data_IF_670772167154
#
_entry.id   IF_670772167154
#
_cell.length_a   1.000
_cell.length_b   1.000
_cell.length_c   1.000
_cell.angle_alpha   90.00
_cell.angle_beta   90.00
_cell.angle_gamma   90.00
#
_symmetry.space_group_name_H-M   'P 1'
#
loop_
_entity.id
_entity.type
_entity.pdbx_description
1 polymer ?
#
# COMPACT_ATOMS: atom_id res chain seq x y z
N UNK A 1 12.96 2.68 16.91
CA UNK A 1 12.58 1.35 16.46
C UNK A 1 13.25 0.62 16.95
N UNK A 2 14.69 0.80 17.91
CA UNK A 2 14.99 0.02 19.22
C UNK A 2 14.11 -0.20 20.22
N UNK A 3 13.13 0.32 20.76
CA UNK A 3 12.16 0.23 21.48
C UNK A 3 10.97 -0.80 21.05
N UNK A 4 10.79 -0.83 19.37
CA UNK A 4 9.68 -1.71 19.39
C UNK A 4 10.32 -3.16 18.83
N UNK A 5 11.46 -3.04 18.98
CA UNK A 5 12.20 -4.57 18.52
C UNK A 5 12.92 -4.48 16.96
N UNK A 6 12.17 -3.49 15.62
CA UNK A 6 12.25 -3.60 14.57
C UNK A 6 14.04 -3.58 14.35
N UNK A 7 14.58 -3.06 15.44
CA UNK A 7 16.14 -3.15 15.14
C UNK A 7 16.50 -3.72 16.35
N UNK A 8 17.18 -4.70 17.01
CA UNK A 8 18.35 -5.66 15.50
C UNK A 8 17.17 -6.45 14.79
N UNK A 9 16.30 -7.02 15.43
CA UNK A 9 15.59 -7.97 14.84
C UNK A 9 14.86 -7.86 13.34
N UNK A 10 14.70 -6.75 12.29
CA UNK A 10 14.50 -6.70 11.24
C UNK A 10 15.58 -6.17 10.35
N UNK A 11 16.63 -6.25 10.88
CA UNK A 11 18.05 -5.81 10.52
C UNK A 11 18.18 -5.85 9.26
N UNK A 12 17.86 -7.15 8.64
CA UNK A 12 18.16 -7.87 7.06
C UNK A 12 17.55 -7.37 6.27
N UNK A 13 15.78 -6.32 6.74
CA UNK A 13 15.53 -5.47 5.55
C UNK A 13 15.39 -4.00 5.65
N UNK A 14 16.04 -3.59 6.48
CA UNK A 14 16.62 -2.14 6.40
C UNK A 14 17.89 -1.47 5.73
N UNK A 15 17.76 -0.64 5.62
CA UNK A 15 19.11 0.15 5.13
C UNK A 15 19.91 -0.07 6.46
N UNK A 16 21.16 0.41 6.10
CA UNK A 16 21.92 0.54 7.06
C UNK A 16 22.07 2.09 7.59
N UNK A 17 22.10 2.34 9.29
CA UNK A 17 21.86 3.49 9.91
C UNK A 17 22.96 4.45 9.12
N UNK A 18 22.55 5.93 9.24
CA UNK A 18 23.46 6.84 8.84
C UNK A 18 23.97 6.63 10.53
N UNK A 19 24.90 6.79 11.09
CA UNK A 19 25.49 6.93 12.27
C UNK A 19 26.46 8.53 12.79
N UNK A 20 25.84 9.19 13.55
CA UNK A 20 26.07 11.10 13.66
C UNK A 20 27.21 10.76 14.63
N UNK A 21 28.00 10.06 14.13
CA UNK A 21 30.06 10.25 15.17
C UNK A 21 30.85 11.07 13.77
N UNK A 22 31.34 12.15 14.52
CA UNK A 22 31.96 12.70 13.65
C UNK A 22 33.47 12.25 13.20
N UNK A 23 33.89 11.39 14.46
CA UNK A 23 34.84 10.74 13.75
C UNK A 23 34.65 9.74 12.68
N UNK A 24 33.34 8.79 12.45
CA UNK A 24 32.82 8.02 11.69
C UNK A 24 32.88 8.64 10.18
N UNK A 25 31.88 9.79 10.37
CA UNK A 25 31.82 10.60 9.50
C UNK A 25 33.25 11.39 8.53
N UNK A 26 34.24 11.47 8.91
CA UNK A 26 35.77 11.74 8.66
C UNK A 26 36.03 10.57 7.93
N UNK A 27 35.83 9.44 8.28
CA UNK A 27 36.61 8.13 7.87
C UNK A 27 35.58 7.94 6.59
N UNK A 28 34.36 8.28 6.70
CA UNK A 28 34.00 8.23 5.47
C UNK A 28 33.68 8.98 4.36
N UNK A 29 34.13 9.84 5.07
CA UNK A 29 34.23 11.23 3.71
C UNK A 29 36.12 11.29 2.83
N UNK A 30 36.84 10.85 3.45
CA UNK A 30 38.03 10.83 2.93
C UNK A 30 38.62 10.45 1.76
N UNK A 31 37.84 10.65 0.48
CA UNK A 31 38.17 9.80 -0.54
C UNK A 31 37.49 8.42 -1.19
N UNK A 32 36.85 8.74 -2.46
CA UNK A 32 35.88 7.43 -2.90
C UNK A 32 36.83 6.14 -4.19
N UNK A 33 37.13 5.80 -3.40
CA UNK A 33 37.77 4.68 -4.52
C UNK A 33 37.34 3.23 -3.98
N UNK A 34 36.13 2.17 -4.51
CA UNK A 34 36.11 1.13 -4.23
C UNK A 34 36.52 -0.15 -3.68
N UNK A 35 38.31 -0.23 -4.21
CA UNK A 35 38.92 -1.18 -3.43
C UNK A 35 39.51 -0.68 -1.75
N UNK A 36 38.88 0.68 -1.57
CA UNK A 36 39.34 1.06 -0.49
C UNK A 36 38.47 1.14 0.66
N UNK A 37 36.90 1.01 0.39
CA UNK A 37 35.37 0.47 1.28
C UNK A 37 35.62 -0.99 1.75
N UNK A 38 36.22 -1.55 1.30
CA UNK A 38 35.94 -2.83 2.59
C UNK A 38 37.58 -2.75 3.67
N UNK A 39 38.46 -1.83 3.17
CA UNK A 39 39.88 -1.55 4.30
C UNK A 39 39.03 -0.72 4.90
N UNK A 40 38.48 0.55 4.57
CA UNK A 40 37.98 1.25 5.57
C UNK A 40 36.03 0.60 6.10
N UNK A 41 35.59 -0.51 5.66
CA UNK A 41 35.02 -1.01 6.60
C UNK A 41 35.80 -1.86 7.83
N UNK A 42 36.52 -2.44 7.45
CA UNK A 42 37.22 -3.06 8.20
C UNK A 42 37.88 -1.92 9.69
N UNK A 43 38.06 -0.98 9.22
CA UNK A 43 38.99 0.03 10.10
C UNK A 43 37.83 0.85 10.97
N UNK A 44 36.42 1.07 10.33
CA UNK A 44 35.71 1.59 11.02
C UNK A 44 35.18 0.54 12.20
N UNK A 45 35.31 -0.93 11.44
CA UNK A 45 34.78 -2.03 12.45
C UNK A 45 35.78 -2.17 13.45
N UNK A 46 36.86 -1.99 13.29
CA UNK A 46 38.04 -1.54 14.53
C UNK A 46 37.79 -0.79 15.36
N UNK A 47 37.69 0.14 15.05
CA UNK A 47 37.18 1.41 15.59
C UNK A 47 36.47 0.93 16.81
N UNK A 48 34.82 0.39 15.97
CA UNK A 48 34.19 0.55 16.69
C UNK A 48 34.59 -0.41 18.08
N UNK A 49 35.54 -1.67 17.85
CA UNK A 49 35.70 -2.60 18.84
C UNK A 49 36.68 -1.68 20.03
N UNK A 50 37.24 -1.16 19.61
CA UNK A 50 38.50 -0.66 20.15
C UNK A 50 37.47 0.45 21.56
N UNK A 51 36.67 1.61 21.16
CA UNK A 51 35.44 1.92 21.33
C UNK A 51 34.78 0.92 22.63
N UNK A 52 34.05 0.23 21.90
CA UNK A 52 33.53 -0.65 23.22
C UNK A 52 34.67 -1.17 24.21
N UNK A 53 36.10 -1.17 23.89
CA UNK A 53 36.79 -1.93 24.41
C UNK A 53 37.42 -1.14 25.51
N UNK A 54 37.16 -0.17 25.33
CA UNK A 54 37.66 0.91 26.23
C UNK A 54 36.72 1.19 27.37
N UNK A 55 35.16 0.89 26.78
CA UNK A 55 34.20 1.31 27.65
C UNK A 55 33.77 0.05 28.61
N UNK A 56 33.75 -0.57 28.50
CA UNK A 56 33.73 -2.09 28.98
C UNK A 56 34.93 -2.69 29.84
N UNK A 57 36.12 -2.22 29.51
CA UNK A 57 36.92 -2.67 30.23
C UNK A 57 37.75 -4.12 29.91
N UNK A 58 36.79 -5.05 28.88
CA UNK A 58 37.00 -6.13 29.06
C UNK A 58 37.61 -6.63 26.94
N UNK A 59 38.65 -7.09 27.30
CA UNK A 59 39.30 -7.52 25.67
C UNK A 59 38.98 -8.51 24.63
N UNK A 60 37.30 -9.29 25.13
CA UNK A 60 36.81 -9.69 24.39
C UNK A 60 35.36 -9.53 24.14
N UNK A 61 35.27 -8.82 22.98
CA UNK A 61 34.15 -8.51 22.45
C UNK A 61 33.89 -9.29 21.05
N UNK A 62 33.20 -10.42 21.12
CA UNK A 62 32.66 -10.61 19.64
C UNK A 62 31.82 -9.81 19.00
N UNK A 63 31.56 -10.35 18.23
CA UNK A 63 30.88 -9.62 16.47
C UNK A 63 29.18 -9.76 17.23
N UNK A 64 29.01 -10.50 18.14
CA UNK A 64 27.37 -10.93 18.28
C UNK A 64 27.19 -9.80 19.85
N UNK A 65 28.00 -9.14 20.46
CA UNK A 65 28.42 -8.21 21.93
C UNK A 65 28.36 -6.62 21.08
N UNK A 66 28.71 -6.63 19.86
CA UNK A 66 28.42 -5.34 19.07
C UNK A 66 27.29 -5.15 18.45
N UNK A 67 26.50 -6.41 18.10
CA UNK A 67 25.41 -6.51 17.66
C UNK A 67 24.29 -6.38 18.68
N UNK A 68 24.50 -6.66 20.17
CA UNK A 68 23.69 -6.09 21.49
C UNK A 68 23.65 -4.92 21.93
N UNK A 69 25.27 -4.36 21.94
CA UNK A 69 24.72 -2.44 22.66
C UNK A 69 24.20 -1.87 21.42
N UNK A 70 23.09 -1.49 22.03
CA UNK A 70 22.51 -0.47 21.44
C UNK A 70 22.74 0.66 21.06
N UNK A 71 23.40 1.22 22.61
CA UNK A 71 24.11 2.47 23.17
C UNK A 71 25.14 3.03 22.02
N UNK A 72 25.19 2.25 20.93
CA UNK A 72 26.33 2.48 20.07
C UNK A 72 25.95 2.93 18.16
N UNK A 73 24.80 2.83 18.47
CA UNK A 73 24.00 3.30 16.90
C UNK A 73 23.35 4.04 17.40
N UNK A 74 23.64 5.62 17.72
CA UNK A 74 22.77 6.26 17.51
C UNK A 74 22.78 7.11 15.99
N UNK A 75 21.84 7.07 15.43
CA UNK A 75 21.87 7.88 14.61
C UNK A 75 20.39 7.89 13.81
N UNK A 76 20.27 7.90 12.38
CA UNK A 76 19.33 7.67 11.45
C UNK A 76 18.91 6.86 10.55
N UNK A 77 17.72 6.48 10.69
CA UNK A 77 17.54 5.22 9.84
C UNK A 77 16.37 5.47 8.91
N UNK A 78 16.31 5.12 7.83
CA UNK A 78 15.46 5.21 6.70
C UNK A 78 14.14 4.22 7.32
N UNK A 79 13.10 5.06 7.38
CA UNK A 79 11.68 4.06 8.12
C UNK A 79 11.50 2.99 7.41
N UNK A 80 11.66 1.92 7.73
CA UNK A 80 11.36 0.72 7.05
C UNK A 80 9.83 0.53 7.68
N UNK A 81 8.75 0.75 8.93
CA UNK A 81 7.26 0.85 9.09
C UNK A 81 7.01 2.23 9.94
N UNK A 82 5.70 2.17 9.62
CA UNK A 82 5.18 3.86 10.36
C UNK A 82 4.84 3.32 11.75
N UNK A 83 4.50 2.13 12.33
CA UNK A 83 4.30 1.46 13.60
C UNK A 83 4.62 2.71 14.78
N UNK A 84 5.76 2.67 15.12
CA UNK A 84 6.67 3.09 15.90
C UNK A 84 5.79 4.49 16.14
N UNK A 85 6.04 5.15 14.73
CA UNK A 85 5.60 7.14 14.71
C UNK A 85 3.91 7.47 15.16
N UNK A 86 3.17 6.25 14.90
CA UNK A 86 1.50 6.13 15.55
C UNK A 86 1.68 6.06 17.32
N UNK A 87 2.58 4.88 17.35
CA UNK A 87 2.59 4.53 19.00
C UNK A 87 3.07 6.06 19.52
N UNK A 88 4.36 6.75 19.15
CA UNK A 88 4.75 7.80 19.54
C UNK A 88 3.67 9.11 19.47
N UNK A 89 2.75 9.37 18.35
CA UNK A 89 1.76 9.98 18.51
C UNK A 89 0.39 10.16 19.50
N UNK A 90 -0.16 8.54 19.97
CA UNK A 90 -0.83 7.70 21.02
C UNK A 90 -0.08 8.04 22.36
N UNK A 91 0.93 7.86 22.65
CA UNK A 91 1.72 8.05 23.75
C UNK A 91 1.76 9.79 23.99
N UNK A 92 1.72 10.64 23.02
CA UNK A 92 1.79 12.28 23.15
C UNK A 92 1.15 12.68 23.97
N UNK A 93 0.12 11.77 24.44
CA UNK A 93 -1.05 12.59 25.05
C UNK A 93 -1.67 11.31 26.32
N UNK A 94 -2.50 11.64 27.52
CA UNK A 94 -3.00 10.62 28.09
C UNK A 94 -4.11 10.25 27.28
N UNK A 95 -4.98 9.48 27.64
CA UNK A 95 -6.00 8.42 27.09
C UNK A 95 -6.82 7.54 28.30
N UNK A 96 -8.38 8.22 27.93
CA UNK A 96 -9.48 7.17 29.13
C UNK A 96 -9.81 6.34 28.04
N UNK A 97 -10.30 5.33 28.85
CA UNK A 97 -11.50 4.33 28.04
C UNK A 97 -12.70 4.97 26.75
N UNK A 98 -12.70 6.08 27.29
CA UNK A 98 -13.53 6.64 26.11
C UNK A 98 -13.32 7.56 25.12
N UNK A 99 -12.13 7.65 25.27
CA UNK A 99 -11.01 8.18 23.85
C UNK A 99 -11.35 6.90 22.90
N UNK A 100 -10.99 5.66 23.14
CA UNK A 100 -10.64 4.17 22.58
C UNK A 100 -12.13 4.23 21.83
N UNK A 101 -11.77 3.19 20.64
CA UNK A 101 -10.52 3.13 19.92
C UNK A 101 -10.06 4.38 19.51
N UNK A 102 -8.77 4.82 19.67
CA UNK A 102 -8.12 5.63 18.53
C UNK A 102 -7.35 5.06 17.29
N UNK A 103 -7.80 5.70 15.90
CA UNK A 103 -7.69 5.21 14.65
C UNK A 103 -6.26 6.21 14.00
N UNK A 104 -5.28 6.04 13.67
CA UNK A 104 -4.30 6.65 13.47
C UNK A 104 -4.37 6.42 11.75
N UNK A 105 -4.24 6.72 10.84
CA UNK A 105 -4.36 6.28 9.60
C UNK A 105 -3.47 7.44 8.54
N UNK A 106 -2.51 6.75 7.76
CA UNK A 106 -1.69 8.00 6.16
C UNK A 106 -1.50 7.10 5.35
N UNK A 107 -0.61 7.54 4.59
CA UNK A 107 -0.51 7.40 3.16
C UNK A 107 0.97 7.52 3.31
N UNK A 108 1.68 6.07 4.14
CA UNK A 108 3.36 6.56 4.73
C UNK A 108 4.36 5.71 4.02
N UNK A 109 5.13 7.01 3.42
CA UNK A 109 6.06 5.82 2.94
C UNK A 109 7.44 5.44 3.47
N UNK A 110 7.50 4.16 2.99
CA UNK A 110 8.48 3.52 3.89
C UNK A 110 9.98 2.80 3.16
N UNK A 111 10.50 2.52 3.69
CA UNK A 111 12.33 2.21 2.88
C UNK A 111 12.33 0.74 3.30
N UNK A 112 13.14 -0.19 2.89
CA UNK A 112 13.10 -1.54 3.28
C UNK A 112 14.77 -2.28 2.45
N UNK A 113 15.21 -2.75 2.28
CA UNK A 113 16.48 -3.49 1.86
C UNK A 113 15.97 -4.56 1.70
N UNK A 114 15.27 -4.57 0.29
CA UNK A 114 15.07 -6.15 -0.18
C UNK A 114 16.34 -6.61 -1.20
N UNK A 115 16.46 -7.69 -1.15
CA UNK A 115 18.07 -8.18 -1.87
C UNK A 115 17.19 -7.78 -3.21
N UNK A 116 18.69 -7.86 -4.26
CA UNK A 116 18.90 -7.56 -5.17
C UNK A 116 17.72 -8.85 -6.29
N UNK A 117 17.78 -9.54 -6.24
CA UNK A 117 16.82 -10.97 -6.74
C UNK A 117 15.30 -10.94 -6.81
N UNK A 118 14.90 -10.14 -5.38
CA UNK A 118 13.55 -10.09 -5.05
C UNK A 118 12.96 -8.91 -6.03
N UNK A 119 13.56 -7.64 -6.30
CA UNK A 119 13.27 -6.93 -7.14
C UNK A 119 12.25 -6.98 -8.24
N UNK A 120 11.05 -6.41 -8.54
CA UNK A 120 10.52 -6.89 -9.49
C UNK A 120 9.53 -5.63 -10.15
N UNK A 121 9.94 -4.76 -10.76
CA UNK A 121 9.12 -3.65 -11.40
C UNK A 121 8.59 -2.53 -10.36
N UNK A 122 7.27 -2.61 -10.19
CA UNK A 122 6.28 -1.84 -9.28
C UNK A 122 5.89 -2.72 -7.96
N UNK A 123 6.34 -4.59 -8.04
CA UNK A 123 5.67 -5.01 -7.46
C UNK A 123 6.23 -5.50 -6.60
N UNK A 124 7.71 -5.17 -6.18
CA UNK A 124 8.25 -5.25 -5.25
C UNK A 124 9.92 -4.29 -5.69
N UNK A 125 9.81 -3.18 -4.30
CA UNK A 125 10.44 -2.12 -4.41
C UNK A 125 10.91 -1.99 -3.03
N UNK A 126 12.15 -1.14 -3.03
CA UNK A 126 12.93 -0.57 -1.42
C UNK A 126 11.94 0.54 -0.81
N UNK A 127 11.59 1.50 -1.66
CA UNK A 127 10.90 2.66 -1.56
C UNK A 127 9.46 2.45 -2.20
N UNK A 128 8.56 2.51 -0.85
CA UNK A 128 6.81 2.22 -1.01
C UNK A 128 6.29 2.85 -0.29
N UNK A 129 4.64 3.12 -0.62
CA UNK A 129 3.86 3.82 0.36
C UNK A 129 3.07 3.09 0.58
N UNK A 130 2.49 3.02 2.03
CA UNK A 130 1.51 2.34 2.49
C UNK A 130 0.18 2.85 3.11
N UNK A 131 -0.69 2.43 2.78
CA UNK A 131 -2.20 2.60 3.41
C UNK A 131 -2.39 2.48 4.74
N UNK A 132 -1.36 2.82 5.44
CA UNK A 132 -1.18 2.09 6.48
C UNK A 132 -1.88 3.10 7.70
N UNK A 133 -2.56 2.51 9.10
CA UNK A 133 -3.15 2.80 9.95
C UNK A 133 -2.77 2.20 11.09
N UNK A 134 -2.93 2.52 12.15
CA UNK A 134 -2.74 1.41 13.25
C UNK A 134 -3.98 2.02 14.38
N UNK A 135 -4.65 0.89 14.93
CA UNK A 135 -6.12 1.20 15.92
C UNK A 135 -5.02 0.82 17.19
N UNK A 136 -5.87 1.99 18.13
CA UNK A 136 -5.38 1.75 19.62
C UNK A 136 -7.04 1.69 20.47
N UNK A 137 -6.86 0.15 20.67
CA UNK A 137 -8.32 0.03 21.41
C UNK A 137 -8.40 -0.89 22.57
N UNK A 138 -9.40 -1.17 23.07
CA UNK A 138 -9.41 -1.61 24.47
C UNK A 138 -9.63 -3.44 24.71
N UNK A 139 -9.34 -4.15 24.80
CA UNK A 139 -9.51 -5.66 24.56
C UNK A 139 -10.51 -6.03 23.94
N UNK A 140 -11.99 -5.92 24.40
CA UNK A 140 -13.62 -5.79 24.17
C UNK A 140 -13.61 -5.42 23.03
N UNK A 141 -12.54 -4.46 22.79
CA UNK A 141 -13.05 -3.52 21.76
C UNK A 141 -12.91 -4.35 20.04
N UNK A 142 -11.17 -5.28 20.15
CA UNK A 142 -10.52 -6.19 19.24
C UNK A 142 -11.18 -6.57 18.15
N UNK A 143 -12.58 -7.50 18.40
CA UNK A 143 -13.29 -8.17 17.69
C UNK A 143 -13.69 -7.17 16.96
N UNK A 144 -14.35 -6.33 16.95
CA UNK A 144 -15.40 -5.21 16.48
C UNK A 144 -14.57 -4.41 15.20
N UNK A 145 -13.10 -3.94 15.94
CA UNK A 145 -12.08 -3.32 15.41
C UNK A 145 -11.26 -4.46 13.66
N UNK A 146 -11.37 -5.70 14.22
CA UNK A 146 -10.57 -6.47 13.14
C UNK A 146 -11.63 -6.91 12.11
N UNK A 147 -12.83 -6.98 12.74
CA UNK A 147 -14.10 -6.79 11.98
C UNK A 147 -14.25 -5.60 11.23
N UNK A 148 -14.16 -4.61 11.44
CA UNK A 148 -13.99 -3.34 10.73
C UNK A 148 -12.67 -3.13 9.50
N UNK A 149 -11.65 -3.56 10.48
CA UNK A 149 -10.33 -3.89 9.07
C UNK A 149 -10.78 -5.05 8.05
N UNK A 150 -11.49 -5.91 8.13
CA UNK A 150 -11.56 -7.06 7.41
C UNK A 150 -12.80 -6.34 6.37
N UNK A 151 -13.89 -5.99 6.63
CA UNK A 151 -14.78 -5.28 5.82
C UNK A 151 -13.89 -4.13 5.10
N UNK A 152 -13.62 -3.21 5.48
CA UNK A 152 -12.84 -2.07 4.67
C UNK A 152 -11.68 -3.17 3.19
N UNK A 153 -11.24 -4.00 3.64
CA UNK A 153 -10.84 -4.78 2.62
C UNK A 153 -11.53 -5.11 1.72
N UNK A 154 -12.75 -5.91 2.14
CA UNK A 154 -13.54 -6.57 1.29
C UNK A 154 -14.41 -5.39 0.60
N UNK A 155 -14.35 -3.92 1.19
CA UNK A 155 -14.94 -2.84 0.15
C UNK A 155 -14.19 -2.52 -1.06
N UNK A 156 -12.90 -2.77 -1.01
CA UNK A 156 -11.94 -2.28 -1.79
C UNK A 156 -11.95 -3.08 -2.85
N UNK A 157 -11.45 -4.83 -2.71
CA UNK A 157 -11.59 -5.87 -3.34
C UNK A 157 -12.94 -5.73 -4.24
N UNK A 158 -14.07 -5.28 -3.73
CA UNK A 158 -15.09 -5.89 -4.58
C UNK A 158 -15.36 -4.50 -5.57
N UNK A 159 -14.93 -3.84 -4.89
CA UNK A 159 -15.37 -2.07 -5.55
C UNK A 159 -14.51 -2.06 -7.00
N UNK A 160 -13.14 -2.96 -6.69
CA UNK A 160 -12.44 -3.45 -8.04
C UNK A 160 -12.94 -4.58 -8.88
N UNK A 161 -13.88 -5.60 -8.28
CA UNK A 161 -14.28 -7.06 -9.20
C UNK A 161 -12.81 -7.64 -8.51
N UNK A 162 -12.55 -7.60 -7.68
CA UNK A 162 -11.62 -8.45 -7.45
C UNK A 162 -12.10 -9.58 -6.60
N UNK A 163 -13.33 -10.27 -6.63
CA UNK A 163 -13.61 -11.14 -5.55
C UNK A 163 -12.80 -12.21 -5.37
N UNK A 164 -12.38 -12.83 -5.76
CA UNK A 164 -11.83 -14.11 -6.36
C UNK A 164 -10.32 -13.61 -5.14
N UNK A 165 -10.41 -13.84 -3.98
CA UNK A 165 -9.44 -14.06 -3.28
C UNK A 165 -9.46 -14.98 -2.22
N UNK A 166 -7.82 -15.09 -1.37
CA UNK A 166 -7.84 -16.19 -1.04
C UNK A 166 -7.23 -15.39 0.64
N UNK A 167 -7.68 -16.16 1.40
CA UNK A 167 -7.50 -15.62 3.07
C UNK A 167 -6.55 -16.50 4.11
N UNK A 168 -5.66 -16.06 4.54
CA UNK A 168 -4.81 -16.48 5.14
C UNK A 168 -4.05 -15.67 6.60
N UNK A 169 -4.19 -17.24 7.46
CA UNK A 169 -3.87 -16.51 8.60
C UNK A 169 -2.57 -17.07 9.55
N UNK A 170 -1.34 -16.35 8.97
CA UNK A 170 -0.11 -16.54 9.89
C UNK A 170 -0.41 -16.68 11.05
N UNK A 171 0.26 -17.69 11.62
CA UNK A 171 0.36 -17.57 13.09
C UNK A 171 1.84 -18.19 13.49
N UNK A 172 2.31 -17.90 15.05
CA UNK A 172 3.39 -17.87 15.36
C UNK A 172 3.77 -19.78 14.93
N UNK A 173 5.15 -19.81 14.82
CA UNK A 173 5.70 -20.98 14.64
C UNK A 173 6.54 -21.36 16.55
N UNK A 174 5.75 -22.15 17.17
CA UNK A 174 5.88 -22.60 18.39
C UNK A 174 7.31 -22.83 18.68
N UNK A 175 8.46 -23.35 17.51
CA UNK A 175 9.45 -23.64 17.61
C UNK A 175 10.74 -22.78 17.42
N UNK A 176 10.14 -21.97 16.80
CA UNK A 176 10.96 -20.16 16.47
C UNK A 176 10.99 -19.92 17.32
N UNK A 177 12.43 -18.87 17.56
CA UNK A 177 12.97 -17.71 18.10
C UNK A 177 12.51 -16.43 18.14
N UNK A 178 12.06 -16.53 16.93
CA UNK A 178 11.63 -15.27 16.02
C UNK A 178 10.42 -14.34 16.86
N UNK A 179 9.84 -14.84 17.69
CA UNK A 179 8.55 -14.12 17.92
C UNK A 179 8.87 -13.39 19.16
N UNK A 180 8.40 -12.19 19.43
CA UNK A 180 8.57 -11.67 21.10
C UNK A 180 7.29 -11.66 21.41
N UNK A 181 7.09 -11.45 23.36
CA UNK A 181 6.61 -11.12 24.01
C UNK A 181 5.74 -12.73 24.68
N UNK A 182 4.81 -12.25 25.70
CA UNK A 182 4.30 -13.32 26.10
C UNK A 182 2.98 -14.19 25.35
N UNK A 183 3.58 -15.92 25.72
CA UNK A 183 2.84 -16.96 25.14
C UNK A 183 1.20 -16.58 25.13
N UNK A 184 0.55 -15.88 26.38
CA UNK A 184 -0.58 -15.75 26.87
C UNK A 184 -1.50 -14.67 25.80
N UNK A 185 -0.63 -13.37 25.32
CA UNK A 185 -1.00 -12.84 24.57
C UNK A 185 -0.95 -12.87 23.19
N UNK A 186 -0.41 -14.03 22.77
CA UNK A 186 -0.04 -14.91 21.26
C UNK A 186 -1.82 -15.72 21.20
N UNK A 187 -1.58 -16.30 22.19
CA UNK A 187 -2.98 -17.59 22.35
C UNK A 187 -4.24 -15.98 22.26
N UNK A 188 -4.20 -15.32 22.56
CA UNK A 188 -5.32 -14.42 22.41
C UNK A 188 -5.41 -13.95 20.82
N UNK A 189 -4.38 -13.13 20.28
CA UNK A 189 -4.35 -13.10 19.56
C UNK A 189 -4.31 -14.05 18.26
N UNK A 190 -4.40 -14.92 18.23
CA UNK A 190 -4.50 -15.93 17.10
C UNK A 190 -5.84 -16.54 17.23
N UNK A 191 -6.43 -16.87 18.45
CA UNK A 191 -7.82 -16.49 18.39
C UNK A 191 -8.56 -15.70 17.96
N UNK A 192 -8.14 -14.61 18.32
CA UNK A 192 -8.78 -13.16 17.76
C UNK A 192 -9.01 -13.54 15.97
N UNK A 193 -7.82 -13.47 15.32
CA UNK A 193 -7.48 -13.85 13.66
C UNK A 193 -8.15 -14.69 13.58
N UNK A 194 -8.17 -15.98 13.98
CA UNK A 194 -9.28 -16.72 13.87
C UNK A 194 -10.83 -16.64 13.66
N UNK A 195 -11.24 -16.55 14.90
CA UNK A 195 -12.37 -15.74 14.95
C UNK A 195 -12.50 -15.15 13.71
N UNK A 196 -12.09 -14.35 13.31
CA UNK A 196 -12.50 -13.21 12.50
C UNK A 196 -12.41 -13.38 11.40
N UNK A 197 -11.32 -14.65 11.06
CA UNK A 197 -11.43 -14.50 9.64
C UNK A 197 -12.67 -15.86 8.88
N UNK A 198 -13.12 -16.36 10.30
CA UNK A 198 -14.23 -16.91 9.84
C UNK A 198 -15.58 -16.04 9.85
N UNK A 199 -15.69 -15.50 10.12
CA UNK A 199 -17.05 -14.50 9.90
C UNK A 199 -16.69 -13.80 8.37
N UNK A 200 -15.25 -13.75 7.72
CA UNK A 200 -15.13 -13.35 6.12
C UNK A 200 -16.40 -14.62 5.16
N UNK A 201 -16.65 -15.67 5.62
CA UNK A 201 -17.77 -16.35 5.32
C UNK A 201 -17.07 -17.15 3.94
N UNK A 202 -15.45 -16.81 4.07
CA UNK A 202 -14.69 -17.66 2.75
C UNK A 202 -13.42 -18.46 3.32
N UNK A 203 -13.48 -19.07 2.40
CA UNK A 203 -12.45 -20.57 3.05
C UNK A 203 -10.91 -19.49 3.43
N UNK A 204 -10.57 -19.88 4.11
CA UNK A 204 -9.28 -19.61 4.35
C UNK A 204 -8.14 -20.76 5.10
N UNK A 205 -7.02 -20.64 5.02
CA UNK A 205 -5.83 -21.75 5.38
C UNK A 205 -5.02 -20.98 6.64
N UNK A 206 -4.48 -21.87 7.41
CA UNK A 206 -3.74 -21.26 8.77
C UNK A 206 -2.15 -21.62 8.41
N UNK A 207 -1.39 -20.86 8.89
CA UNK A 207 0.04 -21.25 8.24
C UNK A 207 0.84 -20.82 9.19
N UNK A 208 1.76 -21.55 9.72
CA UNK A 208 2.35 -21.53 10.79
C UNK A 208 3.66 -21.23 10.42
N UNK A 209 4.28 -20.04 11.13
CA UNK A 209 5.62 -19.47 10.90
C UNK A 209 5.51 -18.21 10.22
N UNK A 210 4.41 -18.45 9.50
CA UNK A 210 4.44 -16.86 8.63
C UNK A 210 3.52 -15.42 9.78
N UNK A 211 3.46 -15.45 10.66
CA UNK A 211 2.75 -14.59 11.80
C UNK A 211 4.26 -13.69 11.76
N UNK A 212 3.99 -12.01 11.93
CA UNK A 212 5.14 -10.80 12.10
C UNK A 212 5.37 -11.54 13.36
N UNK A 213 7.03 -10.87 13.43
CA UNK A 213 7.93 -11.16 14.88
C UNK A 213 6.86 -11.24 16.27
N UNK A 214 5.83 -9.59 16.34
CA UNK A 214 5.37 -9.28 17.18
C UNK A 214 3.67 -9.68 17.18
N UNK A 215 3.06 -10.34 16.24
CA UNK A 215 1.75 -10.54 16.32
C UNK A 215 1.27 -11.33 15.34
N UNK A 216 0.08 -11.72 15.64
CA UNK A 216 -0.38 -12.92 13.95
C UNK A 216 -0.96 -12.05 13.00
N UNK A 217 -1.19 -12.59 11.83
CA UNK A 217 -1.60 -11.89 10.68
C UNK A 217 -2.95 -12.24 10.07
N UNK A 218 -3.92 -11.87 9.47
CA UNK A 218 -4.70 -11.95 8.42
C UNK A 218 -3.75 -11.01 7.10
N UNK A 219 -3.53 -12.16 6.45
CA UNK A 219 -3.30 -11.68 5.05
C UNK A 219 -4.56 -12.03 3.70
N UNK A 220 -4.64 -10.67 3.04
CA UNK A 220 -6.04 -10.97 1.68
C UNK A 220 -4.81 -11.16 0.46
N UNK A 221 -5.03 -12.87 0.05
CA UNK A 221 -4.38 -12.86 -1.60
C UNK A 221 -4.95 -12.97 -2.64
N UNK A 222 -4.41 -12.23 -3.95
CA UNK A 222 -5.21 -11.93 -5.10
C UNK A 222 -4.24 -12.55 -6.25
N UNK A 223 -5.05 -13.10 -7.20
CA UNK A 223 -4.36 -13.65 -8.11
C UNK A 223 -4.40 -12.62 -9.29
N UNK A 224 -3.11 -12.73 -10.17
CA UNK A 224 -3.14 -11.57 -11.16
C UNK A 224 -3.65 -12.55 -12.31
N UNK A 225 -3.77 -12.05 -13.77
CA UNK A 225 -4.25 -12.60 -15.05
C UNK A 225 -3.48 -13.70 -15.25
N UNK A 226 -2.16 -13.75 -15.08
CA UNK A 226 -1.58 -15.28 -14.70
C UNK A 226 -1.56 -16.08 -14.10
N UNK A 227 -1.96 -16.22 -12.52
CA UNK A 227 -2.04 -16.68 -11.60
C UNK A 227 -0.57 -16.59 -10.73
N UNK A 228 -0.67 -16.20 -10.74
CA UNK A 228 0.49 -15.41 -9.83
C UNK A 228 0.09 -15.10 -8.32
N UNK A 229 0.32 -15.43 -7.13
CA UNK A 229 -0.65 -15.07 -5.93
C UNK A 229 -0.13 -13.46 -5.60
N UNK A 230 -0.65 -12.65 -5.21
CA UNK A 230 0.16 -11.38 -4.13
C UNK A 230 -0.62 -10.92 -3.21
N UNK A 231 0.01 -10.50 -2.34
CA UNK A 231 -0.59 -10.15 -0.82
C UNK A 231 -0.54 -8.93 -0.90
N UNK A 232 -2.04 -8.81 -0.72
CA UNK A 232 -2.07 -7.08 -1.16
C UNK A 232 -2.63 -6.40 0.43
N UNK A 233 -3.77 -6.81 1.20
CA UNK A 233 -4.47 -6.63 2.65
C UNK A 233 -4.00 -7.11 3.50
N UNK A 234 -3.42 -6.24 4.79
CA UNK A 234 -3.14 -7.66 6.07
C UNK A 234 -3.83 -6.31 7.10
N UNK A 235 -4.17 -6.94 8.19
CA UNK A 235 -4.36 -7.22 9.31
C UNK A 235 -3.94 -8.17 10.32
N UNK A 236 -3.57 -7.29 11.24
CA UNK A 236 -2.72 -7.70 12.39
C UNK A 236 -3.26 -7.11 13.61
N UNK A 237 -3.08 -8.43 14.98
CA UNK A 237 -3.53 -8.04 16.06
C UNK A 237 -2.34 -8.35 17.00
N UNK A 238 -1.71 -7.02 17.66
CA UNK A 238 -0.53 -7.05 18.28
C UNK A 238 -0.78 -6.34 20.15
N UNK A 239 -0.22 -7.47 21.12
CA UNK A 239 -0.25 -6.89 22.57
C UNK A 239 0.96 -6.94 22.84
N UNK A 240 1.83 -6.72 21.65
CA UNK A 240 3.42 -6.51 22.37
C UNK A 240 3.67 -5.37 22.27
N UNK A 241 3.61 -4.90 21.14
CA UNK A 241 4.30 -3.21 20.51
C UNK A 241 4.09 -2.19 22.07
N UNK A 242 2.61 -2.47 22.57
CA UNK A 242 2.12 -1.95 23.45
C UNK A 242 2.50 -1.81 24.73
N UNK A 243 2.99 -3.25 24.90
CA UNK A 243 3.58 -3.67 26.02
C UNK A 243 5.59 -2.95 26.13
N UNK A 244 5.98 -2.94 24.92
CA UNK A 244 7.29 -2.62 24.49
C UNK A 244 7.59 -1.15 24.42
N UNK A 245 6.50 -0.19 24.26
CA UNK A 245 6.31 1.23 24.61
C UNK A 245 5.66 1.71 25.80
N UNK A 246 5.70 1.07 26.45
CA UNK A 246 4.98 1.43 28.01
C UNK A 246 3.05 2.26 27.60
N UNK A 247 2.51 1.80 26.72
CA UNK A 247 1.54 2.25 26.29
C UNK A 247 0.27 2.06 27.51
N UNK A 248 -0.62 2.91 27.46
CA UNK A 248 -1.59 2.85 29.01
C UNK A 248 -3.18 3.70 28.29
N UNK A 249 -3.83 3.50 28.96
CA UNK A 249 -5.13 4.33 29.21
C UNK A 249 -6.13 4.13 30.33
N UNK A 250 -6.63 5.11 31.03
CA UNK A 250 -7.44 5.07 32.28
C UNK A 250 -8.45 4.21 31.88
N UNK A 251 -8.70 3.11 32.53
CA UNK A 251 -10.31 2.77 32.61
C UNK A 251 -11.45 3.02 33.12
N UNK A 252 -12.85 2.37 33.05
CA UNK A 252 -13.61 2.68 34.17
C UNK A 252 -13.60 2.54 35.20
N UNK A 253 -12.85 1.85 35.60
CA UNK A 253 -12.40 1.64 37.24
C UNK A 253 -11.22 2.59 37.82
N UNK A 254 -10.98 3.26 36.90
CA UNK A 254 -9.70 4.44 37.13
C UNK A 254 -8.44 4.04 37.56
N UNK A 255 -8.39 2.67 37.03
CA UNK A 255 -6.85 1.85 37.24
C UNK A 255 -5.69 2.03 35.85
N UNK A 256 -4.74 1.96 35.65
CA UNK A 256 -4.54 1.74 34.35
C UNK A 256 -4.48 0.89 33.59
N UNK A 257 -4.46 0.77 32.16
CA UNK A 257 -4.53 -0.43 31.39
C UNK A 257 -3.60 -0.49 30.05
N UNK A 258 -3.37 -1.41 29.85
CA UNK A 258 -2.79 -1.47 28.00
C UNK A 258 -3.82 -1.36 27.21
N UNK A 259 -3.36 -0.70 26.57
CA UNK A 259 -4.17 -1.09 24.98
C UNK A 259 -3.64 -1.97 23.92
N UNK A 260 -4.85 -2.34 23.26
CA UNK A 260 -4.66 -3.40 21.92
C UNK A 260 -4.23 -2.67 21.33
N UNK A 261 -3.26 -3.29 19.87
CA UNK A 261 -2.80 -2.29 18.77
C UNK A 261 -3.24 -3.20 17.66
N UNK A 262 -4.48 -2.68 16.76
CA UNK A 262 -4.73 -3.66 15.73
C UNK A 262 -3.47 -2.66 14.24
N UNK A 263 -2.96 -3.46 13.59
CA UNK A 263 -2.33 -2.98 12.30
C UNK A 263 -2.98 -3.19 11.03
N UNK A 264 -3.49 -2.28 10.28
CA UNK A 264 -4.25 -3.01 9.21
C UNK A 264 -3.52 -1.51 7.70
N UNK A 265 -3.40 -2.37 6.53
CA UNK A 265 -2.64 -1.50 5.02
C UNK A 265 -3.61 -2.58 4.39
N UNK A 266 -5.33 -2.27 3.98
CA UNK A 266 -6.05 -2.67 2.70
C UNK A 266 -5.40 -2.55 1.30
N UNK A 267 -4.61 -1.98 0.91
CA UNK A 267 -3.77 -1.82 -0.06
C UNK A 267 -2.56 -2.39 -0.18
N UNK A 268 -1.70 -2.96 1.30
CA UNK A 268 -0.63 -3.08 1.26
C UNK A 268 0.71 -1.58 0.78
N UNK A 269 1.21 -2.26 0.11
CA UNK A 269 2.31 -1.04 -1.14
C UNK A 269 1.45 -0.54 -2.24
N UNK A 270 0.98 0.71 -2.12
CA UNK A 270 -0.02 1.23 -3.31
C UNK A 270 1.08 0.95 -5.02
N UNK A 271 2.46 1.39 -4.94
CA UNK A 271 3.07 0.73 -6.09
C UNK A 271 2.47 -0.74 -6.46
N UNK A 272 2.91 -1.49 -5.91
CA UNK A 272 2.34 -2.92 -5.72
C UNK A 272 0.87 -3.16 -6.46
N UNK A 273 0.01 -2.47 -5.66
CA UNK A 273 -1.41 -2.26 -6.06
C UNK A 273 -1.63 -1.93 -7.36
N UNK A 274 -1.00 -0.82 -7.68
CA UNK A 274 -0.98 -0.15 -8.96
C UNK A 274 -0.78 -0.96 -10.18
N UNK A 275 0.29 -2.03 -9.90
CA UNK A 275 0.81 -3.15 -10.53
C UNK A 275 -0.17 -4.64 -10.84
N UNK A 276 -0.44 -4.46 -9.80
CA UNK A 276 -1.75 -5.71 -9.82
C UNK A 276 -2.69 -4.92 -10.53
N UNK A 277 -3.47 -3.63 -9.99
CA UNK A 277 -4.82 -3.16 -11.19
C UNK A 277 -4.10 -3.16 -12.84
N UNK A 278 -3.14 -2.87 -12.80
CA UNK A 278 -2.99 -2.84 -14.12
C UNK A 278 -2.89 -3.99 -14.79
N UNK A 279 -2.27 -4.78 -14.49
CA UNK A 279 -2.54 -6.28 -14.62
C UNK A 279 -3.75 -6.80 -14.76
N UNK A 280 -4.69 -6.65 -13.70
CA UNK A 280 -6.41 -7.22 -14.03
C UNK A 280 -6.96 -6.46 -14.63
N UNK A 281 -7.11 -5.32 -15.34
CA UNK A 281 -7.64 -4.80 -15.98
C UNK A 281 -6.91 -4.89 -17.26
N UNK A 282 -5.74 -5.50 -17.43
CA UNK A 282 -4.96 -5.17 -19.12
C UNK A 282 -4.90 -4.36 -19.04
N UNK A 283 -4.80 -3.17 -18.21
CA UNK A 283 -5.14 -1.67 -18.81
C UNK A 283 -6.18 -0.95 -19.32
N UNK A 284 -7.40 -1.94 -19.08
CA UNK A 284 -8.58 -1.59 -19.44
C UNK A 284 -9.75 -1.00 -18.68
N UNK A 285 -8.74 0.14 -17.88
CA UNK A 285 -9.33 0.57 -16.20
C UNK A 285 -11.20 0.44 -16.99
N UNK A 286 -12.14 0.30 -15.91
CA UNK A 286 -13.61 1.62 -15.59
C UNK A 286 -13.62 2.85 -15.82
N UNK A 287 -14.38 3.30 -16.34
CA UNK A 287 -14.26 4.49 -16.38
C UNK A 287 -13.78 5.54 -15.26
N UNK A 288 -14.72 5.36 -14.34
CA UNK A 288 -13.88 6.13 -12.78
C UNK A 288 -12.78 5.97 -12.28
N UNK A 289 -11.98 4.91 -12.77
CA UNK A 289 -10.44 4.37 -12.59
C UNK A 289 -9.28 4.66 -13.76
N UNK A 290 -9.76 4.71 -14.81
CA UNK A 290 -9.19 5.78 -15.88
C UNK A 290 -8.36 6.68 -16.19
N UNK A 291 -7.36 6.85 -16.22
CA UNK A 291 -6.45 7.70 -15.56
C UNK A 291 -7.31 9.11 -16.50
N UNK A 292 -7.48 8.66 -18.29
CA UNK A 292 -7.94 9.62 -19.08
C UNK A 292 -9.47 8.87 -19.38
N UNK A 293 -10.63 9.48 -19.40
CA UNK A 293 -12.35 8.76 -19.17
C UNK A 293 -12.39 9.33 -20.66
N UNK A 294 -11.98 10.44 -21.07
CA UNK A 294 -12.99 10.97 -22.40
C UNK A 294 -11.73 11.47 -23.51
N UNK A 295 -11.38 11.12 -24.34
CA UNK A 295 -10.88 11.54 -25.37
C UNK A 295 -11.91 12.50 -26.48
N UNK A 296 -12.05 13.79 -26.59
CA UNK A 296 -12.64 14.23 -27.44
C UNK A 296 -11.94 14.58 -28.92
N UNK A 297 -12.30 14.06 -30.07
CA UNK A 297 -11.51 13.95 -31.16
C UNK A 297 -12.45 15.08 -32.61
N UNK A 298 -11.86 16.14 -33.06
CA UNK A 298 -12.54 17.03 -33.37
C UNK A 298 -11.98 16.40 -35.11
N UNK A 299 -13.39 16.49 -36.04
CA UNK A 299 -13.00 16.03 -37.38
C UNK A 299 -12.22 16.94 -38.31
N UNK A 300 -12.28 18.87 -37.59
CA UNK A 300 -11.82 19.67 -38.50
C UNK A 300 -11.64 20.63 -37.52
N UNK A 301 -10.70 21.49 -38.42
CA UNK A 301 -10.35 22.86 -37.44
C UNK A 301 -11.71 23.79 -37.09
N UNK A 302 -12.52 23.35 -37.86
CA UNK A 302 -13.90 24.45 -38.11
C UNK A 302 -15.05 23.90 -36.20
N UNK A 303 -14.75 22.67 -35.53
CA UNK A 303 -15.36 22.52 -34.74
C UNK A 303 -14.38 22.74 -33.54
N UNK A 304 -13.25 23.19 -33.71
CA UNK A 304 -12.24 23.61 -32.57
C UNK A 304 -12.97 24.28 -30.95
N UNK A 305 -13.27 25.34 -31.24
CA UNK A 305 -14.19 26.21 -30.41
C UNK A 305 -15.50 25.35 -29.32
N UNK A 306 -16.68 24.39 -30.58
CA UNK A 306 -17.50 23.38 -29.72
C UNK A 306 -16.80 22.56 -28.73
N UNK A 307 -15.31 21.93 -29.48
CA UNK A 307 -14.39 20.64 -28.61
C UNK A 307 -13.99 21.12 -27.27
N UNK A 308 -13.59 22.69 -27.73
CA UNK A 308 -12.85 23.59 -26.20
C UNK A 308 -14.11 23.49 -25.01
N UNK A 309 -15.02 24.08 -25.68
CA UNK A 309 -16.08 24.01 -24.75
C UNK A 309 -16.84 22.86 -24.25
N UNK A 310 -16.83 21.88 -25.15
CA UNK A 310 -17.34 20.45 -24.06
C UNK A 310 -16.22 20.50 -23.70
N UNK A 311 -14.89 20.14 -24.25
CA UNK A 311 -13.80 20.26 -22.83
C UNK A 311 -13.41 20.71 -21.55
N UNK A 312 -14.22 21.47 -21.39
CA UNK A 312 -14.77 22.54 -20.25
C UNK A 312 -15.31 21.81 -19.66
N UNK A 313 -16.51 22.02 -20.04
CA UNK A 313 -18.01 21.09 -19.26
C UNK A 313 -17.23 20.00 -18.63
N UNK A 314 -16.78 19.16 -19.31
CA UNK A 314 -16.24 17.81 -18.90
C UNK A 314 -15.44 17.91 -17.87
N UNK A 315 -14.64 18.90 -17.94
CA UNK A 315 -13.18 19.14 -16.44
C UNK A 315 -13.95 19.54 -15.37
N UNK A 316 -15.28 20.93 -15.60
CA UNK A 316 -15.70 21.56 -14.53
C UNK A 316 -16.49 20.11 -13.80
N UNK A 317 -17.30 18.81 -14.80
CA UNK A 317 -17.75 18.25 -13.91
C UNK A 317 -16.86 17.58 -13.37
N UNK A 318 -15.88 17.31 -12.96
CA UNK A 318 -14.77 16.49 -12.40
C UNK A 318 -14.34 15.13 -13.27
N UNK A 319 -14.46 14.99 -15.08
CA UNK A 319 -14.00 14.33 -15.35
C UNK A 319 -12.47 14.42 -16.10
N UNK A 320 -11.64 13.41 -15.84
CA UNK A 320 -10.05 14.01 -16.91
C UNK A 320 -10.57 13.57 -18.44
N UNK A 321 -10.37 14.58 -18.94
CA UNK A 321 -10.18 14.70 -20.59
C UNK A 321 -9.63 15.40 -21.08
N UNK A 322 -9.50 15.15 -22.36
CA UNK A 322 -8.07 15.59 -23.31
C UNK A 322 -9.28 15.82 -24.22
N UNK A 323 -8.15 16.45 -25.45
CA UNK A 323 -8.60 16.99 -26.82
C UNK A 323 -7.30 16.35 -27.50
N UNK A 324 -7.75 15.73 -28.87
CA UNK A 324 -6.67 15.43 -29.94
C UNK A 324 -6.52 16.58 -31.02
N UNK A 325 -5.83 17.20 -30.88
CA UNK A 325 -5.66 18.97 -31.40
C UNK A 325 -4.42 18.21 -32.62
N UNK A 326 -4.10 16.46 -32.98
CA UNK A 326 -3.17 16.24 -34.07
C UNK A 326 -3.75 16.97 -35.29
N UNK A 327 -3.11 17.06 -36.04
CA UNK A 327 -3.43 16.87 -37.84
C UNK A 327 -3.52 15.77 -38.35
N UNK A 328 -3.84 14.77 -38.01
CA UNK A 328 -3.98 13.58 -38.42
C UNK A 328 -5.54 13.08 -39.22
N UNK A 329 -5.42 12.48 -39.72
CA UNK A 329 -7.08 11.77 -40.16
C UNK A 329 -7.91 11.36 -39.33
N UNK A 330 -9.44 11.12 -39.42
CA UNK A 330 -9.71 10.56 -38.19
C UNK A 330 -9.41 9.18 -37.38
N UNK A 331 -9.43 8.54 -38.49
CA UNK A 331 -9.16 6.96 -38.34
C UNK A 331 -8.09 7.14 -37.44
N UNK A 332 -6.52 7.65 -37.96
CA UNK A 332 -5.49 7.39 -37.00
C UNK A 332 -5.92 8.27 -35.35
N UNK A 333 -6.77 9.23 -35.73
CA UNK A 333 -7.19 9.85 -34.14
C UNK A 333 -7.79 8.56 -33.46
N UNK A 334 -8.76 8.03 -33.86
CA UNK A 334 -9.58 7.12 -33.33
C UNK A 334 -8.90 5.63 -32.84
N UNK A 335 -7.71 5.33 -33.50
CA UNK A 335 -6.75 3.87 -33.21
C UNK A 335 -5.74 4.47 -32.27
N UNK A 336 -5.36 5.61 -32.30
CA UNK A 336 -4.70 6.51 -31.20
C UNK A 336 -5.27 6.09 -29.54
N UNK A 337 -6.41 6.64 -29.71
CA UNK A 337 -7.55 6.86 -28.55
C UNK A 337 -8.10 4.87 -28.09
N UNK A 338 -8.11 4.09 -29.28
CA UNK A 338 -8.11 2.95 -29.00
C UNK A 338 -6.77 2.16 -28.14
N UNK A 339 -5.49 2.38 -28.81
CA UNK A 339 -4.23 2.04 -27.98
C UNK A 339 -4.08 2.37 -26.99
N UNK A 340 -4.00 3.40 -26.88
CA UNK A 340 -4.15 4.33 -25.31
C UNK A 340 -5.26 3.70 -24.36
N UNK A 341 -6.53 2.94 -24.73
CA UNK A 341 -7.30 2.23 -23.97
C UNK A 341 -8.22 3.52 -23.43
N UNK A 342 -8.40 4.49 -23.96
CA UNK A 342 -9.78 5.13 -23.47
C UNK A 342 -11.16 4.68 -23.69
N UNK A 343 -11.46 5.40 -22.50
CA UNK A 343 -12.99 4.42 -22.01
C UNK A 343 -14.00 4.81 -23.19
N UNK A 344 -13.94 6.20 -23.48
CA UNK A 344 -14.97 7.10 -24.39
C UNK A 344 -14.27 8.06 -25.14
N UNK A 345 -14.08 7.67 -26.92
CA UNK A 345 -14.16 8.88 -27.54
C UNK A 345 -15.10 9.30 -28.85
N UNK A 346 -15.34 10.56 -28.32
CA UNK A 346 -16.34 11.78 -28.72
C UNK A 346 -15.84 12.11 -30.06
N UNK A 347 -16.55 12.33 -30.65
CA UNK A 347 -15.91 12.32 -32.53
C UNK A 347 -17.32 13.54 -32.63
N UNK A 348 -16.45 15.03 -33.22
CA UNK A 348 -17.08 15.89 -33.03
C UNK A 348 -16.97 16.79 -34.85
N UNK A 349 -18.10 17.06 -35.11
CA UNK A 349 -18.01 17.27 -36.91
C UNK A 349 -19.25 18.55 -36.46
N UNK A 350 -18.94 19.02 -37.83
CA UNK A 350 -19.92 20.02 -37.66
C UNK A 350 -21.81 20.02 -37.61
N UNK A 351 -22.04 18.87 -37.73
CA UNK A 351 -23.51 17.81 -37.43
C UNK A 351 -23.62 17.70 -35.71
N UNK A 352 -22.66 17.68 -35.75
CA UNK A 352 -22.45 17.37 -34.02
C UNK A 352 -22.75 18.48 -32.94
N UNK A 353 -21.86 19.57 -33.99
CA UNK A 353 -21.91 21.03 -33.62
C UNK A 353 -23.58 21.65 -33.42
N UNK A 354 -23.70 21.78 -34.45
CA UNK A 354 -25.04 22.03 -34.47
C UNK A 354 -25.97 21.90 -33.84
N UNK A 355 -26.01 20.28 -33.58
CA UNK A 355 -26.84 19.83 -33.18
C UNK A 355 -26.79 19.53 -31.26
N UNK A 356 -25.79 20.22 -30.45
CA UNK A 356 -24.93 20.00 -29.53
C UNK A 356 -25.07 18.84 -28.96
N UNK A 357 -24.52 17.88 -30.17
CA UNK A 357 -24.68 16.24 -29.87
C UNK A 357 -22.56 16.17 -29.87
N UNK A 358 -22.49 14.72 -29.41
CA UNK A 358 -21.24 14.10 -29.39
C UNK A 358 -21.44 12.52 -30.44
N UNK A 359 -20.65 12.07 -31.16
CA UNK A 359 -20.59 10.84 -31.92
C UNK A 359 -19.68 10.05 -30.99
N UNK A 360 -20.63 8.93 -30.06
CA UNK A 360 -19.69 8.61 -28.69
C UNK A 360 -19.21 6.76 -29.45
N UNK A 361 -17.83 6.76 -29.24
CA UNK A 361 -17.49 5.55 -29.32
C UNK A 361 -17.01 4.91 -28.08
N UNK A 362 -17.40 3.43 -27.32
CA UNK A 362 -16.94 3.06 -26.15
C UNK A 362 -16.21 2.13 -26.39
N UNK A 363 -15.14 1.88 -25.50
CA UNK A 363 -14.62 0.84 -26.21
C UNK A 363 -14.93 -0.37 -25.56
N UNK A 364 -16.15 -0.84 -24.40
CA UNK A 364 -17.14 -1.84 -24.10
C UNK A 364 -18.06 -2.31 -25.30
N UNK A 365 -18.19 -0.93 -25.75
CA UNK A 365 -19.49 -1.36 -27.27
C UNK A 365 -19.73 -1.42 -28.16
N UNK A 366 -18.10 -0.46 -28.51
CA UNK A 366 -17.79 -0.05 -29.68
C UNK A 366 -18.76 1.45 -30.68
N UNK A 367 -19.09 1.79 -31.53
CA UNK A 367 -19.75 3.06 -31.98
C UNK A 367 -21.40 2.78 -31.62
N UNK A 368 -21.66 3.79 -30.81
CA UNK A 368 -22.96 3.97 -30.00
C UNK A 368 -23.52 5.09 -30.40
N UNK A 369 -23.48 5.65 -31.72
CA UNK A 369 -24.16 6.60 -32.29
C UNK A 369 -23.89 8.16 -31.72
N UNK A 370 -25.09 8.93 -32.29
CA UNK A 370 -24.84 10.74 -32.30
C UNK A 370 -25.94 10.60 -30.80
N UNK A 371 -25.44 11.12 -29.79
CA UNK A 371 -26.09 11.34 -28.11
C UNK A 371 -25.81 13.18 -28.14
N UNK A 372 -26.69 13.33 -27.27
CA UNK A 372 -27.04 14.32 -27.04
C UNK A 372 -26.00 15.09 -25.89
N UNK A 373 -24.66 15.81 -26.18
CA UNK A 373 -23.81 15.97 -25.04
C UNK A 373 -24.28 15.95 -23.57
N UNK A 374 -25.35 16.54 -23.41
CA UNK A 374 -26.15 16.69 -21.84
C UNK A 374 -26.66 15.39 -21.08
N UNK A 375 -27.15 14.27 -22.16
CA UNK A 375 -27.52 13.44 -21.70
C UNK A 375 -25.94 12.15 -21.50
N UNK A 376 -25.26 12.38 -22.47
CA UNK A 376 -23.82 11.71 -22.58
C UNK A 376 -22.97 12.16 -20.76
N UNK A 377 -23.15 12.94 -20.88
CA UNK A 377 -22.46 14.03 -19.30
C UNK A 377 -23.06 13.22 -18.71
N UNK A 378 -24.22 13.08 -18.33
CA UNK A 378 -25.40 12.52 -17.08
C UNK A 378 -24.86 11.09 -16.74
N UNK A 379 -24.90 10.63 -17.81
CA UNK A 379 -24.58 8.98 -17.91
C UNK A 379 -23.04 8.73 -17.56
N UNK A 380 -22.12 9.75 -17.93
CA UNK A 380 -21.16 9.44 -17.30
C UNK A 380 -20.46 9.78 -16.05
N UNK A 381 -20.93 10.84 -15.67
CA UNK A 381 -21.13 11.28 -14.24
C UNK A 381 -21.76 10.25 -13.18
N UNK A 382 -22.65 9.41 -13.80
CA UNK A 382 -23.40 8.45 -13.42
C UNK A 382 -22.27 6.95 -13.20
N UNK A 383 -21.82 6.86 -14.23
CA UNK A 383 -20.95 5.65 -14.56
C UNK A 383 -19.56 6.16 -12.82
N UNK A 384 -19.05 7.20 -12.82
CA UNK A 384 -17.88 7.25 -12.45
C UNK A 384 -18.39 7.33 -11.15
N UNK A 385 -19.31 8.04 -10.44
CA UNK A 385 -19.82 7.78 -9.13
C UNK A 385 -20.92 6.48 -8.35
N UNK A 386 -21.38 5.83 -9.47
CA UNK A 386 -21.51 4.37 -8.67
C UNK A 386 -20.11 3.46 -9.08
N UNK A 387 -19.01 3.93 -9.52
CA UNK A 387 -17.76 3.42 -9.60
C UNK A 387 -18.28 2.01 -10.45
N UNK A 388 -18.75 1.73 -11.31
CA UNK A 388 -19.34 0.80 -12.59
C UNK A 388 -18.32 0.35 -13.24
N UNK A 389 -18.49 -1.24 -13.09
CA UNK A 389 -17.34 -1.94 -13.55
C UNK A 389 -17.74 -2.30 -15.07
N UNK A 390 -16.89 -2.12 -16.18
CA UNK A 390 -17.74 -2.16 -17.49
C UNK A 390 -17.92 -3.94 -17.62
N UNK A 391 -18.77 -4.15 -17.85
CA UNK A 391 -18.76 -5.52 -18.44
C UNK A 391 -18.02 -5.88 -19.96
N UNK A 392 -16.72 -6.50 -19.85
CA UNK A 392 -15.79 -7.12 -21.23
C UNK A 392 -16.61 -7.97 -21.98
N UNK A 393 -17.19 -7.23 -23.43
CA UNK A 393 -17.47 -8.22 -24.16
C UNK A 393 -16.86 -9.12 -24.60
N UNK A 394 -16.67 -10.96 -23.97
CA UNK A 394 -16.15 -11.57 -24.09
C UNK A 394 -16.31 -12.05 -25.55
N UNK A 395 -15.19 -11.70 -26.41
CA UNK A 395 -15.01 -12.32 -27.61
C UNK A 395 -15.14 -13.43 -28.19
N UNK A 396 -16.17 -13.56 -28.48
CA UNK A 396 -16.73 -14.70 -29.20
C UNK A 396 -15.05 -15.50 -29.57
N UNK A 397 -15.23 -16.92 -29.24
CA UNK A 397 -14.19 -17.75 -29.46
C UNK A 397 -14.20 -17.78 -31.09
N UNK A 398 -13.12 -17.91 -31.44
CA UNK A 398 -12.80 -17.82 -33.06
C UNK A 398 -13.04 -19.06 -33.38
N UNK A 399 -14.40 -19.44 -34.58
CA UNK A 399 -15.03 -20.30 -34.72
C UNK A 399 -13.94 -21.42 -35.37
N UNK A 400 -13.54 -22.45 -34.75
CA UNK A 400 -12.68 -23.32 -35.53
C UNK A 400 -13.12 -23.55 -37.06
#
# INVERSE_FOLDING_TARGET
>A
YKTSGHFPYYKESQFSPIIENEALSQILHEGCSCADMTARLDAVSAHFRDQINARTGKETITQDRVKADESLLDGFLLKPMNCPHHIKIFASQPHSYRDLPVRLAEFGTVYRWEQSGELNGMTRVRGFTQDDAHLFCTEEQVAAEVLGCLSLVKIVLTTLGMSDYRVRVGLRDPDSNKYTGDAANWDKAEAACRAAAQTLGVPFTEEPGEAAFYGPKIDFVVKDVIGREWQLGTVQVDYNLPVRFDLSYIGADNQSHRPVMIHRAPFGSMERFCGVLIEHFGGDFPVWLSPEQVRLVPISDKVSEYAHDLLNQLKAAGIRASLDEHSDKLGAKIRRAEIDKVPYTLVLGAKEAEAKAVSVRSRAKGDEGVIAFASFLERLVGEVKTKALQVKKVAAAPSA
#
